data_IF_763191022625
#
_entry.id   IF_763191022625
#
_cell.length_a   1.000
_cell.length_b   1.000
_cell.length_c   1.000
_cell.angle_alpha   90.00
_cell.angle_beta   90.00
_cell.angle_gamma   90.00
#
_symmetry.space_group_name_H-M   'P 1'
#
loop_
_entity.id
_entity.type
_entity.pdbx_description
1 polymer ?
#
# COMPACT_ATOMS: atom_id res chain seq x y z
N UNK A 1 12.53 -0.22 29.91
CA UNK A 1 12.20 0.98 28.38
C UNK A 1 11.31 1.80 28.88
N UNK A 2 11.51 3.03 28.90
CA UNK A 2 10.25 3.63 29.58
C UNK A 2 9.05 3.25 28.57
N UNK A 3 7.74 3.37 29.50
CA UNK A 3 6.51 3.00 28.55
C UNK A 3 6.30 3.84 27.32
N UNK A 4 6.27 3.34 26.55
CA UNK A 4 5.72 3.74 24.79
C UNK A 4 4.07 4.13 24.76
N UNK A 5 3.58 4.77 24.16
CA UNK A 5 2.08 5.11 24.17
C UNK A 5 1.41 4.44 23.12
N UNK A 6 2.59 4.27 22.26
CA UNK A 6 1.62 3.93 20.70
C UNK A 6 3.25 3.43 20.07
N UNK A 7 2.62 1.49 20.16
CA UNK A 7 3.87 1.09 19.19
C UNK A 7 2.79 0.92 17.49
N UNK A 8 3.34 0.82 16.38
CA UNK A 8 3.32 0.82 15.24
C UNK A 8 4.17 -0.26 14.60
N UNK A 9 3.29 -1.60 13.97
CA UNK A 9 4.40 -2.41 13.29
C UNK A 9 3.89 -2.05 11.86
N UNK A 10 5.13 -1.61 11.13
CA UNK A 10 5.36 -1.59 9.25
C UNK A 10 5.46 -0.25 9.12
N UNK A 11 6.95 0.07 8.57
CA UNK A 11 7.11 1.35 8.59
C UNK A 11 7.08 1.39 6.74
N UNK A 12 5.82 1.16 6.04
CA UNK A 12 5.53 1.46 4.88
C UNK A 12 4.40 2.90 4.92
N UNK A 13 4.01 3.32 3.77
CA UNK A 13 3.16 4.62 3.94
C UNK A 13 2.26 5.00 5.09
N UNK A 14 0.98 3.61 5.43
CA UNK A 14 0.40 3.51 6.31
C UNK A 14 0.88 4.23 7.67
N UNK A 15 2.02 3.18 8.28
CA UNK A 15 2.91 3.74 9.50
C UNK A 15 3.50 4.43 9.31
N UNK A 16 4.85 5.31 8.74
CA UNK A 16 5.14 6.57 8.82
C UNK A 16 3.74 7.79 8.82
N UNK A 17 3.02 7.27 8.20
CA UNK A 17 1.69 8.27 8.20
C UNK A 17 1.05 8.78 9.59
N UNK A 18 1.10 7.29 9.77
CA UNK A 18 -0.08 7.07 11.12
C UNK A 18 1.68 7.74 12.87
N UNK A 19 2.45 7.34 11.88
CA UNK A 19 3.59 7.41 13.34
C UNK A 19 4.06 9.17 13.66
N UNK A 20 4.09 9.71 12.40
CA UNK A 20 4.60 11.21 12.52
C UNK A 20 3.05 11.77 13.04
N UNK A 21 2.01 11.47 12.48
CA UNK A 21 0.33 11.83 13.14
C UNK A 21 -0.14 12.10 14.60
N UNK A 22 0.08 10.61 15.12
CA UNK A 22 0.14 10.34 16.32
C UNK A 22 1.51 10.89 17.11
N UNK A 23 2.71 11.19 17.17
CA UNK A 23 3.53 11.89 17.77
C UNK A 23 3.15 13.30 17.99
N UNK A 24 2.76 13.91 16.53
CA UNK A 24 2.28 15.54 16.73
C UNK A 24 1.24 15.41 17.76
N UNK A 25 0.21 14.94 18.31
CA UNK A 25 -0.69 14.87 19.07
C UNK A 25 0.51 14.60 20.17
N UNK A 26 1.90 14.65 20.71
CA UNK A 26 1.99 14.43 21.83
C UNK A 26 2.26 13.14 22.68
N UNK A 27 2.24 12.19 21.91
CA UNK A 27 2.34 10.80 22.03
C UNK A 27 3.52 10.44 21.68
N UNK A 28 4.20 9.59 22.35
CA UNK A 28 5.56 8.66 22.42
C UNK A 28 5.33 7.87 21.58
N UNK A 29 5.70 7.23 20.16
CA UNK A 29 5.42 6.36 19.35
C UNK A 29 6.86 6.05 19.03
N UNK A 30 6.72 4.46 18.91
CA UNK A 30 7.63 3.80 18.26
C UNK A 30 7.01 2.94 16.91
N UNK A 31 8.02 3.54 15.96
CA UNK A 31 7.50 2.62 14.93
C UNK A 31 8.94 1.19 14.56
N UNK A 32 7.98 -0.09 14.43
CA UNK A 32 8.99 -0.95 14.47
C UNK A 32 8.65 -1.65 12.92
N UNK A 33 9.47 -2.20 12.07
CA UNK A 33 9.65 -3.11 10.85
C UNK A 33 10.63 -4.35 10.68
N UNK A 34 10.50 -5.38 10.75
CA UNK A 34 11.33 -6.39 10.46
C UNK A 34 12.04 -6.13 9.47
N UNK A 35 11.91 -5.26 7.86
CA UNK A 35 13.26 -5.24 6.96
C UNK A 35 13.26 -3.97 7.62
N UNK A 36 14.77 -4.25 6.66
CA UNK A 36 16.15 -3.49 7.34
C UNK A 36 16.42 -2.08 6.60
N UNK A 37 15.12 -1.23 5.79
CA UNK A 37 15.16 -0.33 5.18
C UNK A 37 13.53 0.31 4.97
N UNK A 38 12.80 1.09 5.49
CA UNK A 38 11.49 1.69 5.62
C UNK A 38 11.32 2.01 4.28
N UNK A 39 9.77 2.07 3.92
CA UNK A 39 9.40 2.45 2.69
C UNK A 39 9.70 1.86 1.20
N UNK A 40 10.21 0.64 1.70
CA UNK A 40 10.51 -0.43 0.40
C UNK A 40 9.53 -0.41 -0.66
N UNK A 41 8.60 -0.42 -0.44
CA UNK A 41 7.02 -0.17 -1.43
C UNK A 41 6.96 1.22 -2.35
N UNK A 42 7.47 1.85 -1.35
CA UNK A 42 6.90 3.11 -1.68
C UNK A 42 7.93 3.80 -2.91
N UNK A 43 9.51 3.45 -2.33
CA UNK A 43 10.48 3.16 -3.63
C UNK A 43 10.09 2.75 -4.60
N UNK A 44 9.42 1.80 -4.86
CA UNK A 44 9.14 0.99 -6.05
C UNK A 44 8.08 1.23 -6.94
N UNK A 45 7.01 2.02 -5.92
CA UNK A 45 6.00 2.40 -6.97
C UNK A 45 6.37 3.14 -7.94
N UNK A 46 4.91 3.40 -8.77
CA UNK A 46 5.17 4.29 -9.57
C UNK A 46 6.34 4.25 -10.59
N UNK A 47 6.57 3.31 -11.18
CA UNK A 47 8.59 2.75 -11.97
C UNK A 47 9.70 3.26 -11.04
N UNK A 48 9.41 3.83 -9.68
CA UNK A 48 10.42 4.09 -9.24
C UNK A 48 10.11 5.89 -8.67
N UNK A 49 8.99 6.43 -9.61
CA UNK A 49 8.54 7.36 -9.44
C UNK A 49 7.18 8.00 -8.44
N UNK A 50 6.85 6.99 -7.68
CA UNK A 50 5.84 6.75 -6.63
C UNK A 50 4.48 7.54 -7.27
N UNK A 51 4.03 7.27 -7.89
CA UNK A 51 2.09 7.54 -8.27
C UNK A 51 1.84 7.98 -6.89
N UNK A 52 1.96 8.84 -6.09
CA UNK A 52 1.84 9.00 -4.50
C UNK A 52 0.51 9.62 -4.31
N UNK A 53 -0.25 9.90 -5.03
CA UNK A 53 -1.97 9.80 -5.02
C UNK A 53 -2.53 10.21 -6.33
N UNK A 54 -3.91 10.07 -6.56
CA UNK A 54 -4.79 11.10 -7.38
C UNK A 54 -5.86 11.89 -7.46
N UNK A 55 -5.90 13.10 -8.18
CA UNK A 55 -7.00 14.28 -8.07
C UNK A 55 -8.15 13.47 -8.00
N UNK A 56 -8.74 12.54 -8.57
CA UNK A 56 -10.26 12.48 -8.13
C UNK A 56 -10.01 10.80 -7.22
N UNK A 57 -9.40 11.39 -6.45
CA UNK A 57 -9.93 10.43 -4.82
C UNK A 57 -11.00 10.12 -4.61
N UNK A 58 -11.92 8.82 -4.63
CA UNK A 58 -13.71 9.12 -4.32
C UNK A 58 -13.77 7.89 -3.67
N UNK A 59 -14.52 7.56 -2.89
CA UNK A 59 -15.24 6.04 -2.43
C UNK A 59 -15.20 4.84 -3.23
N UNK A 60 -16.05 5.77 -4.49
CA UNK A 60 -16.10 4.82 -5.63
C UNK A 60 -14.58 4.14 -6.56
N UNK A 61 -13.76 4.66 -5.84
CA UNK A 61 -12.41 4.08 -6.70
C UNK A 61 -11.63 2.74 -5.42
N UNK A 62 -12.42 2.61 -4.71
CA UNK A 62 -11.94 1.40 -3.75
C UNK A 62 -12.61 0.30 -3.54
N UNK A 63 -12.45 -1.06 -3.82
CA UNK A 63 -13.25 -2.17 -3.48
C UNK A 63 -13.18 -2.51 -2.37
N UNK A 64 -14.64 -2.55 -1.69
CA UNK A 64 -14.13 -3.12 -0.60
C UNK A 64 -16.09 -3.75 -0.28
N UNK A 65 -16.01 -4.89 0.72
CA UNK A 65 -17.60 -5.88 0.89
C UNK A 65 -18.82 -4.26 1.40
N UNK A 66 -17.48 -3.64 2.16
CA UNK A 66 -18.42 -2.74 3.03
C UNK A 66 -17.68 -0.91 1.76
N UNK A 67 -18.54 -0.77 0.75
CA UNK A 67 -18.13 0.20 0.08
C UNK A 67 -18.39 1.53 1.11
N UNK A 68 -18.96 1.89 2.39
CA UNK A 68 -18.76 2.90 3.23
C UNK A 68 -17.81 2.94 4.24
N UNK A 69 -17.20 2.25 4.23
CA UNK A 69 -16.29 2.00 5.14
C UNK A 69 -15.17 2.99 5.00
N UNK A 70 -14.33 2.87 4.04
CA UNK A 70 -13.33 4.25 3.38
C UNK A 70 -13.58 5.93 3.33
N UNK A 71 -14.96 6.36 3.11
CA UNK A 71 -16.45 7.55 3.35
C UNK A 71 -15.39 8.17 4.60
N UNK A 72 -15.66 7.96 5.88
CA UNK A 72 -15.06 8.81 6.56
C UNK A 72 -13.48 9.08 6.83
N UNK A 73 -12.38 7.99 6.40
CA UNK A 73 -11.34 8.89 6.65
C UNK A 73 -10.99 9.62 5.05
N UNK A 74 -11.38 9.17 3.76
CA UNK A 74 -10.99 10.29 2.70
C UNK A 74 -11.00 11.23 2.72
N UNK A 75 -12.71 11.38 3.67
CA UNK A 75 -12.78 12.74 3.70
C UNK A 75 -12.28 13.70 4.99
N UNK A 76 -11.49 13.10 6.09
CA UNK A 76 -11.03 13.86 6.88
C UNK A 76 -9.46 13.63 6.68
N UNK A 77 -8.90 13.42 6.01
CA UNK A 77 -8.11 13.61 5.16
C UNK A 77 -7.74 13.35 3.39
N UNK A 78 -7.87 14.45 3.02
CA UNK A 78 -7.83 14.06 1.03
C UNK A 78 -6.63 13.69 0.68
N UNK A 79 -6.75 13.77 -0.52
CA UNK A 79 -5.51 14.14 -1.41
C UNK A 79 -5.02 15.29 -1.51
N UNK A 80 -5.84 15.85 -1.47
CA UNK A 80 -5.42 17.45 -1.56
C UNK A 80 -4.76 17.99 -0.08
N UNK A 81 -4.64 17.22 1.07
CA UNK A 81 -3.95 17.37 2.22
C UNK A 81 -2.71 16.92 1.97
N UNK A 82 -2.86 15.98 1.35
CA UNK A 82 -1.55 15.49 1.01
C UNK A 82 -0.38 15.84 -0.39
N UNK A 83 -1.18 16.39 -0.95
CA UNK A 83 0.03 17.55 -1.97
C UNK A 83 0.09 18.51 -1.37
N UNK A 84 -0.53 19.19 -0.31
CA UNK A 84 -0.26 20.53 0.22
C UNK A 84 1.00 20.32 0.99
N UNK A 85 1.05 18.65 1.67
CA UNK A 85 2.28 18.46 2.16
C UNK A 85 3.81 18.30 1.04
N UNK A 86 3.56 17.58 0.21
CA UNK A 86 4.41 17.46 -0.94
C UNK A 86 4.79 18.35 -1.40
N UNK A 87 4.23 19.68 -1.57
CA UNK A 87 4.35 21.05 -1.83
C UNK A 87 5.10 21.67 -1.07
N UNK A 88 4.49 21.67 0.56
CA UNK A 88 5.32 22.29 1.42
C UNK A 88 7.01 21.46 1.85
N UNK A 89 7.41 20.63 1.69
CA UNK A 89 8.37 19.93 1.71
C UNK A 89 8.92 20.02 0.35
N UNK A 90 8.61 20.71 -0.97
CA UNK A 90 9.18 21.62 -1.90
C UNK A 90 9.59 20.10 -3.06
N UNK A 91 8.98 18.91 -2.70
CA UNK A 91 8.93 17.81 -4.06
C UNK A 91 8.53 18.25 -4.93
N UNK A 92 8.79 18.43 -6.28
CA UNK A 92 8.12 18.69 -7.39
C UNK A 92 7.52 17.36 -8.07
N UNK A 93 6.47 17.86 -8.89
CA UNK A 93 5.39 16.34 -9.55
C UNK A 93 4.77 17.20 -10.56
N UNK A 94 3.93 16.31 -10.78
CA UNK A 94 2.97 16.33 -12.29
C UNK A 94 2.46 15.35 -12.48
N UNK A 95 0.83 16.01 -13.01
CA UNK A 95 0.10 15.25 -13.26
C UNK A 95 1.08 14.11 -14.70
N UNK A 96 0.58 12.82 -14.79
CA UNK A 96 0.53 11.78 -15.93
C UNK A 96 -0.34 11.54 -16.82
N UNK A 97 -1.48 11.11 -15.97
CA UNK A 97 -2.62 10.58 -17.20
C UNK A 97 -3.90 10.53 -16.15
N UNK A 98 -5.10 10.58 -16.19
CA UNK A 98 -5.98 10.37 -15.66
C UNK A 98 -5.91 10.76 -13.75
N UNK A 99 -5.81 11.72 -13.52
CA UNK A 99 -5.16 12.66 -12.26
C UNK A 99 -3.98 11.74 -11.55
N UNK A 100 -3.55 10.67 -12.03
CA UNK A 100 -2.25 10.25 -11.42
C UNK A 100 -1.45 11.08 -11.53
N UNK A 101 -0.52 11.49 -9.98
CA UNK A 101 0.23 12.31 -9.59
C UNK A 101 1.98 11.79 -9.52
N UNK A 102 2.90 11.90 -9.89
CA UNK A 102 4.05 11.39 -9.70
C UNK A 102 5.11 12.44 -9.56
N UNK A 103 6.12 12.04 -8.48
CA UNK A 103 7.28 12.34 -8.54
C UNK A 103 8.10 12.88 -9.50
N UNK A 104 8.85 14.26 -10.03
CA UNK A 104 9.46 14.42 -10.95
C UNK A 104 10.58 13.70 -11.29
N UNK A 105 11.41 13.59 -9.64
CA UNK A 105 13.10 13.30 -9.59
C UNK A 105 13.05 11.65 -9.64
N UNK A 106 12.20 11.11 -8.10
CA UNK A 106 12.65 9.52 -7.84
C UNK A 106 11.58 9.40 -6.15
N UNK A 107 10.97 8.38 -6.14
CA UNK A 107 10.10 8.13 -5.04
C UNK A 107 10.89 8.37 -4.19
N UNK A 108 11.83 8.04 -3.29
CA UNK A 108 12.58 9.01 -2.31
C UNK A 108 12.29 10.28 -2.22
N UNK A 109 11.93 10.73 -2.95
CA UNK A 109 11.55 12.36 -2.03
C UNK A 109 10.50 12.17 -1.30
N UNK A 110 9.39 11.34 -1.72
CA UNK A 110 8.09 10.92 -0.86
C UNK A 110 8.44 10.07 0.61
N UNK A 111 9.55 9.31 0.23
CA UNK A 111 9.75 8.88 1.52
C UNK A 111 10.66 9.28 2.89
N UNK A 112 11.61 10.43 1.77
CA UNK A 112 12.39 11.31 2.97
C UNK A 112 11.46 12.15 3.50
N UNK A 113 10.79 12.81 2.64
CA UNK A 113 9.37 13.95 3.20
C UNK A 113 8.83 13.20 4.56
N UNK A 114 8.23 11.39 3.91
CA UNK A 114 7.86 11.12 5.63
C UNK A 114 8.48 10.64 6.62
N UNK A 115 9.84 10.55 6.45
CA UNK A 115 10.79 10.37 7.60
C UNK A 115 11.20 11.61 8.32
N UNK A 116 10.93 12.92 6.82
CA UNK A 116 11.52 13.79 8.18
C UNK A 116 9.86 14.65 8.35
N UNK A 117 9.15 14.22 8.58
CA UNK A 117 7.96 14.58 9.46
C UNK A 117 7.86 13.55 10.62
N UNK A 118 8.31 12.59 10.57
CA UNK A 118 8.63 11.37 11.72
C UNK A 118 9.90 11.89 12.62
N UNK A 119 10.76 12.48 11.99
CA UNK A 119 11.58 12.86 12.78
C UNK A 119 11.20 14.27 13.69
N UNK A 120 10.84 15.28 13.32
CA UNK A 120 10.34 16.29 13.33
C UNK A 120 9.39 16.16 14.77
N UNK A 121 8.67 15.33 14.33
CA UNK A 121 7.51 14.40 15.25
C UNK A 121 8.41 13.92 16.46
N UNK A 122 9.26 13.30 16.59
CA UNK A 122 10.12 12.70 17.59
C UNK A 122 9.97 11.05 17.46
N UNK A 123 9.41 10.66 16.70
CA UNK A 123 9.14 9.54 16.24
C UNK A 123 10.25 8.68 16.89
N UNK A 124 10.46 7.72 17.29
CA UNK A 124 11.45 6.08 17.77
C UNK A 124 11.31 5.16 16.58
N UNK A 125 11.87 5.27 15.58
CA UNK A 125 12.01 4.13 14.42
C UNK A 125 12.82 3.41 14.21
N UNK A 126 12.79 1.88 14.59
CA UNK A 126 13.13 1.01 14.57
C UNK A 126 13.13 0.15 13.20
N UNK A 127 14.62 -0.25 12.59
CA UNK A 127 14.44 -1.40 11.48
C UNK A 127 15.07 -2.61 12.17
N UNK A 128 14.89 -4.04 11.25
CA UNK A 128 15.45 -5.06 11.39
C UNK A 128 14.98 -5.33 12.91
N UNK A 129 13.32 -4.95 12.85
CA UNK A 129 13.03 -5.21 14.51
C UNK A 129 11.60 -6.37 14.42
N UNK A 130 11.87 -7.68 14.34
CA UNK A 130 10.62 -8.81 14.29
C UNK A 130 9.99 -8.83 15.18
N UNK A 131 8.52 -8.85 15.13
CA UNK A 131 7.74 -9.29 16.33
C UNK A 131 7.49 -10.89 16.40
N UNK A 132 7.58 -11.29 17.78
CA UNK A 132 7.55 -12.69 17.78
C UNK A 132 6.26 -13.12 18.88
N UNK A 133 5.85 -12.22 19.42
CA UNK A 133 4.48 -12.72 20.41
C UNK A 133 3.95 -11.13 20.62
N UNK A 134 2.65 -11.68 20.31
CA UNK A 134 1.79 -10.16 21.09
C UNK A 134 0.78 -10.13 22.13
N UNK A 135 0.70 -9.96 23.47
CA UNK A 135 -0.07 -10.33 24.07
C UNK A 135 -1.11 -8.80 24.67
N UNK A 136 -2.57 -8.96 24.85
CA UNK A 136 -2.96 -8.42 25.40
C UNK A 136 -3.38 -7.95 27.42
N UNK A 137 -2.81 -6.64 27.28
CA UNK A 137 -2.41 -6.47 29.38
C UNK A 137 -3.84 -6.01 29.64
N UNK A 138 -3.65 -5.78 30.55
CA UNK A 138 -4.87 -4.81 31.43
C UNK A 138 -5.05 -3.36 31.46
N UNK A 139 -3.61 -3.02 30.74
CA UNK A 139 -2.83 -1.69 30.54
C UNK A 139 -3.16 -1.73 28.72
N UNK A 140 -2.95 -2.08 28.05
CA UNK A 140 -3.05 -2.36 26.66
C UNK A 140 -2.39 -3.75 25.82
N UNK A 141 -1.22 -3.49 25.36
CA UNK A 141 -0.24 -4.54 25.06
C UNK A 141 1.20 -4.66 25.46
N UNK A 142 1.28 -6.18 25.13
CA UNK A 142 3.13 -5.97 25.11
C UNK A 142 3.60 -7.29 24.34
N UNK A 143 4.63 -7.17 23.77
CA UNK A 143 5.03 -7.57 22.39
C UNK A 143 6.53 -8.28 23.05
N UNK A 144 6.84 -9.49 22.40
CA UNK A 144 8.45 -9.84 22.56
C UNK A 144 8.78 -9.32 21.64
N UNK A 145 9.80 -8.78 21.33
CA UNK A 145 10.48 -8.58 19.25
C UNK A 145 12.37 -9.07 19.79
N UNK A 146 12.80 -9.11 18.50
CA UNK A 146 14.12 -8.96 18.49
C UNK A 146 15.23 -7.97 19.23
N UNK A 147 14.10 -6.47 19.61
CA UNK A 147 15.15 -5.83 20.38
C UNK A 147 14.86 -5.89 21.90
N UNK A 148 13.86 -6.82 22.31
CA UNK A 148 13.55 -7.13 23.54
C UNK A 148 11.39 -7.01 23.48
N UNK A 149 11.64 -6.76 25.22
CA UNK A 149 9.97 -6.73 25.65
C UNK A 149 9.53 -5.53 25.14
N UNK A 150 8.72 -5.17 24.49
CA UNK A 150 8.12 -3.88 24.08
C UNK A 150 6.50 -3.67 25.17
N UNK A 151 6.21 -2.60 25.79
CA UNK A 151 4.82 -2.09 26.03
C UNK A 151 4.43 -1.18 25.29
N UNK A 152 3.03 -1.04 25.31
CA UNK A 152 2.18 -0.28 24.73
C UNK A 152 0.66 -0.05 25.45
N UNK A 153 0.07 1.34 25.12
CA UNK A 153 -1.08 1.04 24.97
C UNK A 153 -2.05 1.02 24.26
N UNK A 154 -1.31 1.30 23.36
CA UNK A 154 -2.21 1.28 21.96
C UNK A 154 -1.54 0.56 20.49
N UNK A 155 -1.31 -0.23 20.04
CA UNK A 155 -1.01 -1.04 18.93
C UNK A 155 -1.63 -0.91 17.80
N UNK A 156 -0.88 -0.51 16.46
CA UNK A 156 -0.94 -0.59 15.51
C UNK A 156 -0.89 -1.14 14.21
N UNK A 157 -1.16 -1.80 13.05
CA UNK A 157 -1.05 -2.80 12.34
C UNK A 157 -1.05 -2.31 11.25
N UNK A 158 0.41 -2.24 10.57
CA UNK A 158 0.59 -1.47 9.46
C UNK A 158 1.24 -2.15 8.42
N UNK A 159 1.47 -3.66 8.68
CA UNK A 159 2.17 -3.99 7.99
C UNK A 159 1.79 -4.16 6.72
N UNK A 160 0.79 -3.79 5.39
CA UNK A 160 0.36 -3.92 4.04
C UNK A 160 -0.37 -5.55 3.84
N UNK A 161 -0.71 -6.08 2.76
CA UNK A 161 -1.10 -7.36 2.45
C UNK A 161 0.31 -8.00 1.55
N UNK A 162 0.02 -9.36 1.10
CA UNK A 162 0.93 -10.21 0.79
C UNK A 162 1.56 -9.79 -0.70
N UNK A 163 1.28 -8.92 -0.96
CA UNK A 163 1.98 -8.59 -2.44
C UNK A 163 3.64 -8.50 -2.47
N UNK A 164 4.38 -9.22 -3.38
CA UNK A 164 5.73 -8.86 -3.11
C UNK A 164 6.79 -9.13 -2.27
N UNK A 165 6.76 -10.63 -1.91
CA UNK A 165 7.13 -10.66 -0.59
C UNK A 165 8.84 -10.63 -0.92
N UNK A 166 9.51 -10.97 -1.82
CA UNK A 166 10.88 -10.64 -1.49
C UNK A 166 11.28 -9.02 -1.33
N UNK A 167 10.21 -8.05 -1.37
CA UNK A 167 10.51 -6.86 0.07
C UNK A 167 9.83 -6.88 1.44
N UNK A 168 9.88 -8.07 1.67
CA UNK A 168 9.56 -8.28 3.14
C UNK A 168 7.60 -8.07 3.61
N UNK A 169 6.83 -8.50 2.56
CA UNK A 169 5.24 -8.38 2.65
C UNK A 169 5.34 -10.06 3.07
N UNK A 170 4.44 -9.98 3.94
CA UNK A 170 4.72 -10.74 4.98
C UNK A 170 2.72 -11.12 5.54
N UNK A 171 2.35 -12.25 5.76
CA UNK A 171 1.04 -12.86 6.82
C UNK A 171 0.96 -12.19 7.83
N UNK A 172 1.51 -11.05 8.27
CA UNK A 172 1.84 -11.07 9.76
C UNK A 172 0.02 -10.30 10.48
N UNK A 173 -0.27 -9.28 9.76
CA UNK A 173 -1.00 -8.42 9.48
C UNK A 173 -2.77 -9.10 9.96
N UNK A 174 -2.60 -10.45 8.77
CA UNK A 174 -3.76 -11.40 8.72
C UNK A 174 -3.87 -11.79 10.50
N UNK A 175 -2.44 -12.53 10.43
CA UNK A 175 -2.50 -13.38 11.65
C UNK A 175 -2.64 -12.75 13.02
N UNK A 176 -2.47 -11.31 13.01
CA UNK A 176 -2.64 -10.86 14.62
C UNK A 176 -3.79 -10.25 14.33
N UNK A 177 -5.22 -10.25 13.17
CA UNK A 177 -6.51 -9.99 13.02
C UNK A 177 -6.65 -11.44 13.38
N UNK A 178 -6.58 -12.80 13.19
CA UNK A 178 -7.46 -13.70 13.48
C UNK A 178 -7.01 -13.96 14.86
N UNK A 179 -5.79 -14.01 15.61
CA UNK A 179 -5.40 -13.75 17.06
C UNK A 179 -6.06 -13.04 17.94
N UNK A 180 -6.72 -11.89 17.57
CA UNK A 180 -7.67 -11.04 18.33
C UNK A 180 -9.35 -11.50 18.07
N UNK A 181 -9.67 -11.92 17.37
CA UNK A 181 -10.79 -12.33 16.86
C UNK A 181 -11.50 -11.73 15.53
N UNK A 182 -10.65 -11.13 15.19
CA UNK A 182 -10.93 -10.64 13.66
C UNK A 182 -11.98 -11.72 12.78
N UNK A 183 -12.53 -11.38 12.03
CA UNK A 183 -12.98 -12.45 10.80
C UNK A 183 -12.07 -11.74 9.51
N UNK A 184 -11.51 -12.48 8.62
CA UNK A 184 -10.73 -12.06 7.86
C UNK A 184 -11.60 -12.86 6.83
N UNK A 185 -11.66 -11.96 5.80
CA UNK A 185 -12.34 -12.03 4.09
C UNK A 185 -11.34 -12.71 3.08
N UNK A 186 -11.63 -13.38 2.64
CA UNK A 186 -10.98 -14.45 1.65
C UNK A 186 -9.67 -13.72 0.87
N UNK A 187 -8.37 -13.71 0.54
CA UNK A 187 -7.41 -12.80 -0.18
C UNK A 187 -7.29 -13.33 -1.84
N UNK A 188 -7.21 -12.13 -1.92
CA UNK A 188 -6.60 -12.53 -3.84
C UNK A 188 -5.80 -11.52 -4.35
N UNK A 189 -4.66 -11.87 -5.20
CA UNK A 189 -4.25 -11.28 -6.19
C UNK A 189 -4.92 -10.24 -6.90
N UNK A 190 -5.09 -8.47 -6.70
CA UNK A 190 -5.49 -7.82 -7.19
C UNK A 190 -4.11 -6.91 -8.08
N UNK A 191 -4.60 -6.30 -9.09
CA UNK A 191 -3.79 -5.09 -10.13
C UNK A 191 -2.50 -6.04 -10.68
N UNK A 192 -2.76 -7.03 -10.80
CA UNK A 192 -1.95 -8.38 -11.80
C UNK A 192 -2.08 -8.45 -13.32
N UNK A 193 -1.50 -8.76 -13.64
CA UNK A 193 -1.03 -9.12 -15.39
C UNK A 193 -2.05 -10.63 -15.71
N UNK A 194 -2.74 -10.83 -16.39
CA UNK A 194 -3.15 -12.12 -16.78
C UNK A 194 -2.48 -13.26 -17.48
N UNK A 195 -1.79 -13.98 -17.57
CA UNK A 195 -1.45 -15.29 -17.50
C UNK A 195 -2.41 -16.02 -18.78
N UNK A 196 -1.69 -16.42 -20.01
CA UNK A 196 -2.64 -16.54 -21.30
C UNK A 196 -1.45 -17.75 -21.26
N UNK A 197 -2.54 -19.29 -21.16
CA UNK A 197 -2.28 -20.76 -21.67
C UNK A 197 -2.25 -20.86 -22.80
N UNK A 198 -3.43 -20.47 -23.83
CA UNK A 198 -4.09 -21.46 -24.46
C UNK A 198 -3.66 -20.59 -26.12
N UNK A 199 -4.85 -20.72 -27.04
CA UNK A 199 -4.49 -19.87 -28.51
C UNK A 199 -3.84 -19.12 -28.58
N UNK A 200 -3.88 -17.93 -27.94
CA UNK A 200 -3.75 -16.62 -27.60
C UNK A 200 -2.38 -16.49 -27.22
N UNK A 201 -1.57 -17.25 -26.50
CA UNK A 201 -0.35 -17.49 -26.33
C UNK A 201 0.66 -17.24 -27.36
N UNK A 202 0.68 -17.97 -28.50
CA UNK A 202 1.61 -17.15 -29.62
C UNK A 202 1.23 -16.04 -30.40
N UNK A 203 0.06 -15.14 -30.06
CA UNK A 203 -0.10 -14.30 -30.81
C UNK A 203 0.49 -12.98 -29.18
N UNK A 204 0.20 -13.75 -28.42
CA UNK A 204 0.70 -12.48 -26.61
C UNK A 204 2.40 -12.76 -26.80
N UNK A 205 3.17 -14.09 -27.71
CA UNK A 205 4.37 -14.18 -27.62
C UNK A 205 5.19 -12.96 -28.75
N UNK A 206 4.09 -13.20 -30.12
CA UNK A 206 4.69 -12.61 -30.93
C UNK A 206 4.65 -10.82 -31.21
N UNK A 207 3.70 -10.39 -30.04
CA UNK A 207 3.21 -9.42 -30.07
C UNK A 207 4.50 -8.73 -28.81
N UNK A 208 4.65 -9.50 -27.86
CA UNK A 208 5.07 -9.21 -26.99
C UNK A 208 6.01 -7.87 -26.50
N UNK A 209 6.00 -6.83 -25.77
CA UNK A 209 6.11 -5.77 -25.79
C UNK A 209 6.03 -4.45 -26.59
N UNK A 210 4.45 -4.94 -27.11
CA UNK A 210 3.69 -3.78 -28.32
C UNK A 210 2.42 -3.66 -27.25
N UNK A 211 2.05 -1.97 -26.74
CA UNK A 211 0.95 -1.83 -26.13
C UNK A 211 -0.01 -1.09 -27.57
N UNK A 212 -1.45 -1.44 -26.87
CA UNK A 212 -2.45 -0.56 -27.92
C UNK A 212 -3.86 -0.18 -26.88
N UNK A 213 -4.49 0.76 -26.72
CA UNK A 213 -5.09 1.95 -26.34
C UNK A 213 -6.49 0.98 -26.71
N UNK A 214 -6.98 0.32 -25.64
CA UNK A 214 -8.18 -0.83 -25.37
C UNK A 214 -9.17 -0.19 -24.26
N UNK A 215 -10.30 -0.78 -24.76
CA UNK A 215 -11.50 -0.93 -23.80
C UNK A 215 -12.00 -2.15 -22.84
N UNK A 216 -11.58 -2.07 -21.90
CA UNK A 216 -11.56 -3.97 -21.30
C UNK A 216 -12.43 -4.23 -20.60
N UNK A 217 -13.00 -4.90 -20.64
CA UNK A 217 -14.23 -5.02 -19.70
C UNK A 217 -14.75 -6.52 -19.28
N UNK A 218 -14.68 -6.53 -18.06
CA UNK A 218 -15.67 -7.56 -17.25
C UNK A 218 -16.34 -7.55 -16.13
N UNK A 219 -17.37 -8.06 -16.24
CA UNK A 219 -18.35 -7.95 -14.65
C UNK A 219 -19.18 -6.70 -14.73
N UNK A 220 -19.38 -6.26 -15.95
CA UNK A 220 -20.63 -4.22 -16.20
C UNK A 220 -19.24 -3.47 -15.78
N UNK A 221 -18.13 -3.77 -15.81
CA UNK A 221 -17.38 -2.52 -15.40
C UNK A 221 -16.37 -2.59 -16.89
N UNK A 222 -16.03 -1.25 -16.92
CA UNK A 222 -14.74 -1.18 -18.53
C UNK A 222 -13.33 -0.31 -17.83
N UNK A 223 -12.72 -0.35 -18.06
CA UNK A 223 -11.32 0.67 -18.33
C UNK A 223 -10.90 1.01 -19.47
N UNK A 224 -10.88 2.11 -20.30
CA UNK A 224 -10.43 2.08 -21.29
C UNK A 224 -8.39 2.73 -20.91
N UNK A 225 -7.84 2.06 -21.28
CA UNK A 225 -6.17 2.05 -21.16
C UNK A 225 -5.14 1.42 -22.03
N UNK A 226 -4.07 1.58 -22.22
CA UNK A 226 -2.92 0.75 -22.94
C UNK A 226 -3.53 -0.97 -22.26
N UNK A 227 -3.40 -1.81 -22.97
CA UNK A 227 -2.94 -3.10 -22.93
C UNK A 227 -1.14 -3.18 -23.11
N UNK A 228 -0.83 -3.98 -22.80
CA UNK A 228 0.76 -4.49 -23.08
C UNK A 228 0.90 -5.70 -23.48
N UNK A 229 1.36 -6.54 -24.63
CA UNK A 229 1.51 -8.09 -24.78
C UNK A 229 2.68 -8.24 -24.12
N UNK A 230 3.04 -9.35 -23.56
CA UNK A 230 3.91 -9.87 -22.64
C UNK A 230 4.29 -11.55 -22.98
N UNK A 231 5.16 -11.46 -23.10
CA UNK A 231 5.74 -13.24 -23.28
C UNK A 231 5.11 -14.09 -22.55
N UNK A 232 4.41 -13.86 -21.44
CA UNK A 232 3.35 -15.04 -20.64
C UNK A 232 1.88 -14.76 -20.52
N UNK A 233 1.28 -13.12 -21.78
CA UNK A 233 -0.07 -12.80 -21.57
C UNK A 233 -0.24 -11.68 -21.62
N UNK A 234 -1.45 -10.87 -20.84
CA UNK A 234 -1.36 -9.56 -21.25
C UNK A 234 -1.33 -8.74 -19.81
N UNK A 235 -1.00 -7.60 -20.09
CA UNK A 235 -0.48 -6.17 -18.70
C UNK A 235 -1.09 -5.12 -19.42
N UNK A 236 -0.24 -4.44 -18.84
CA UNK A 236 -1.00 -3.02 -18.94
C UNK A 236 -2.04 -2.32 -17.99
N UNK A 237 -2.05 -0.91 -17.75
CA UNK A 237 -2.99 -0.10 -17.01
C UNK A 237 -4.27 -0.94 -17.10
N UNK A 238 -5.60 -0.71 -18.35
CA UNK A 238 -6.32 -1.85 -18.62
C UNK A 238 -6.69 -3.18 -17.87
N UNK A 239 -5.44 -4.01 -18.17
CA UNK A 239 -5.85 -5.10 -17.55
C UNK A 239 -5.31 -5.19 -16.02
N UNK A 240 -4.50 -4.57 -15.63
CA UNK A 240 -4.24 -4.27 -14.17
C UNK A 240 -5.51 -3.91 -13.24
N UNK A 241 -6.38 -2.92 -13.74
CA UNK A 241 -7.64 -2.77 -13.47
C UNK A 241 -8.59 -3.53 -13.39
N UNK A 242 -8.63 -4.08 -14.37
CA UNK A 242 -9.78 -4.79 -14.89
C UNK A 242 -9.46 -6.23 -13.88
N UNK A 243 -8.26 -6.50 -13.63
CA UNK A 243 -8.30 -7.86 -13.13
C UNK A 243 -8.81 -8.07 -11.53
N UNK A 244 -9.37 -6.81 -10.92
CA UNK A 244 -9.67 -6.67 -9.87
C UNK A 244 -11.10 -6.52 -9.36
N UNK A 245 -11.62 -7.20 -10.78
CA UNK A 245 -13.31 -7.44 -11.02
C UNK A 245 -13.69 -8.75 -11.63
N UNK A 246 -12.26 -9.34 -12.20
CA UNK A 246 -12.45 -10.47 -12.72
C UNK A 246 -12.32 -11.66 -11.82
N UNK A 247 -12.82 -13.06 -11.78
CA UNK A 247 -12.67 -14.10 -10.99
C UNK A 247 -12.58 -14.82 -12.17
N UNK A 248 -12.34 -16.37 -11.53
CA UNK A 248 -11.82 -17.26 -12.02
C UNK A 248 -12.81 -18.22 -12.96
N UNK A 249 -13.28 -17.93 -13.87
CA UNK A 249 -14.03 -18.44 -14.89
C UNK A 249 -14.66 -17.34 -15.61
N UNK A 250 -14.41 -16.25 -15.28
CA UNK A 250 -14.90 -15.08 -15.93
C UNK A 250 -14.71 -14.71 -17.20
N UNK A 251 -15.46 -14.27 -18.16
CA UNK A 251 -14.85 -13.68 -19.54
C UNK A 251 -14.51 -12.35 -19.40
N UNK A 252 -13.52 -11.84 -20.12
CA UNK A 252 -13.16 -10.70 -20.21
C UNK A 252 -13.05 -9.85 -22.13
N UNK A 253 -13.64 -8.99 -22.22
CA UNK A 253 -13.47 -8.65 -23.35
C UNK A 253 -12.97 -7.33 -23.78
N UNK A 254 -11.73 -7.62 -24.96
CA UNK A 254 -10.64 -6.63 -25.11
C UNK A 254 -11.12 -5.88 -26.50
#
# INVERSE_FOLDING_TARGET
>A
MPVTDVVIIGAGAAGLMCAFTAAARGRKVMLIDHANKPGKKILMSGGGRCNFTNMYTEPANFLSQNPHFCKSALARYTQWDFIAMVAKHGVPYHEKKLGQLFCDNKSSDILEMLLEECRQAGVSLHMDTSVQQIEKTDAGYSLQTTLGTLNCQSLVIATGGLSIPTLGATGFGYQVGKQFGHTLLPTRAGLVPFTITDQLKELCTELSGTSVDCLVSCNDTSFRENILFTHRGLSGPAILQISSFWQPGDTVEI
#
